data_IF_997884429858
#
_entry.id   IF_997884429858
#
_cell.length_a   1.000
_cell.length_b   1.000
_cell.length_c   1.000
_cell.angle_alpha   90.00
_cell.angle_beta   90.00
_cell.angle_gamma   90.00
#
_symmetry.space_group_name_H-M   'P 1'
#
loop_
_entity.id
_entity.type
_entity.pdbx_description
1 polymer ?
#
# COMPACT_ATOMS: atom_id res chain seq x y z
N UNK A 1 -8.46 17.89 2.95
CA UNK A 1 -10.18 17.88 2.51
C UNK A 1 -10.70 16.53 2.11
N UNK A 2 -9.68 15.86 1.57
CA UNK A 2 -10.15 13.65 1.49
C UNK A 2 -10.25 13.31 2.99
N UNK A 3 -9.30 13.88 4.20
CA UNK A 3 -9.45 13.41 5.04
C UNK A 3 -10.33 13.55 6.04
N UNK A 4 -11.73 14.47 5.77
CA UNK A 4 -12.32 14.96 6.30
C UNK A 4 -13.40 13.95 6.18
N UNK A 5 -13.64 13.94 5.33
CA UNK A 5 -15.12 12.66 4.80
C UNK A 5 -14.71 11.57 5.31
N UNK A 6 -13.42 10.71 5.40
CA UNK A 6 -13.33 9.37 5.81
C UNK A 6 -13.39 9.70 7.43
N UNK A 7 -13.23 10.51 8.12
CA UNK A 7 -13.43 10.74 9.25
C UNK A 7 -14.60 10.68 9.61
N UNK A 8 -15.50 11.61 9.51
CA UNK A 8 -16.93 12.03 9.67
C UNK A 8 -17.66 10.87 9.18
N UNK A 9 -17.51 9.83 8.19
CA UNK A 9 -18.06 8.35 8.05
C UNK A 9 -17.53 7.43 8.93
N UNK A 10 -16.19 7.35 9.81
CA UNK A 10 -15.56 6.59 10.43
C UNK A 10 -16.36 6.94 11.96
N UNK A 11 -17.14 8.52 12.30
CA UNK A 11 -18.01 8.20 13.33
C UNK A 11 -18.84 7.76 13.82
N UNK A 12 -19.91 7.58 12.80
CA UNK A 12 -21.13 6.64 13.08
C UNK A 12 -21.02 5.23 13.12
N UNK A 13 -19.81 4.28 12.56
CA UNK A 13 -19.12 3.12 12.82
C UNK A 13 -18.76 3.21 14.22
N UNK A 14 -17.92 3.65 14.80
CA UNK A 14 -17.65 4.00 16.12
C UNK A 14 -18.57 3.61 16.81
N UNK A 15 -19.45 4.50 16.98
CA UNK A 15 -21.20 4.83 17.36
C UNK A 15 -21.67 3.52 17.30
N UNK A 16 -22.05 2.64 16.32
CA UNK A 16 -22.85 1.38 16.27
C UNK A 16 -21.61 0.47 17.05
N UNK A 17 -20.41 0.34 16.82
CA UNK A 17 -19.40 -0.66 17.31
C UNK A 17 -19.92 -0.48 18.55
N UNK A 18 -19.76 0.89 19.43
CA UNK A 18 -20.06 0.70 21.26
C UNK A 18 -21.47 0.50 21.60
N UNK A 19 -22.51 0.85 20.53
CA UNK A 19 -23.76 0.51 20.85
C UNK A 19 -23.75 -1.08 21.27
N UNK A 20 -23.25 -2.14 19.62
CA UNK A 20 -23.02 -3.58 19.83
C UNK A 20 -22.24 -4.07 21.03
N UNK A 21 -20.90 -3.60 21.49
CA UNK A 21 -20.23 -3.77 22.61
C UNK A 21 -21.38 -3.94 23.77
N UNK A 22 -21.69 -2.87 23.56
CA UNK A 22 -22.82 -2.93 25.35
C UNK A 22 -24.01 -3.87 25.49
N UNK A 23 -24.90 -3.77 23.88
CA UNK A 23 -25.84 -4.69 23.97
C UNK A 23 -26.36 -5.87 23.39
N UNK A 24 -24.59 -6.22 23.13
CA UNK A 24 -24.49 -7.79 22.02
C UNK A 24 -25.70 -8.58 21.34
N UNK A 25 -26.59 -7.37 21.00
CA UNK A 25 -27.66 -7.40 20.29
C UNK A 25 -27.17 -8.28 18.54
N UNK A 26 -27.80 -8.95 18.07
CA UNK A 26 -27.26 -9.33 16.64
C UNK A 26 -27.65 -8.19 15.64
N UNK A 27 -28.77 -7.58 15.96
CA UNK A 27 -29.13 -6.42 15.61
C UNK A 27 -27.86 -5.27 15.19
N UNK A 28 -27.88 -4.97 16.47
CA UNK A 28 -26.53 -4.11 16.63
C UNK A 28 -25.25 -4.94 16.02
N UNK A 29 -25.12 -5.57 15.68
CA UNK A 29 -24.08 -6.16 14.80
C UNK A 29 -24.27 -5.91 13.39
N UNK A 30 -25.49 -6.68 12.97
CA UNK A 30 -25.92 -5.64 11.48
C UNK A 30 -25.64 -4.35 11.30
N UNK A 31 -26.05 -3.77 11.95
CA UNK A 31 -26.50 -2.27 11.88
C UNK A 31 -24.42 -1.73 11.88
N UNK A 32 -23.77 -1.93 12.64
CA UNK A 32 -22.14 -1.97 12.59
C UNK A 32 -21.72 -2.35 11.38
N UNK A 33 -21.86 -3.77 10.98
CA UNK A 33 -21.85 -4.39 9.53
C UNK A 33 -22.10 -3.28 8.51
N UNK A 34 -23.04 -2.85 8.45
CA UNK A 34 -23.68 -1.73 7.50
C UNK A 34 -22.47 -0.72 7.25
N UNK A 35 -22.39 -0.12 8.57
CA UNK A 35 -21.99 0.83 8.84
C UNK A 35 -20.34 1.14 8.15
N UNK A 36 -19.68 -0.23 8.78
CA UNK A 36 -18.52 -0.58 7.94
C UNK A 36 -18.33 -0.98 6.75
N UNK A 37 -19.26 -1.52 6.27
CA UNK A 37 -19.54 -1.18 4.07
C UNK A 37 -19.29 0.09 4.22
N UNK A 38 -20.17 0.85 4.48
CA UNK A 38 -20.30 2.42 4.15
C UNK A 38 -19.09 2.59 4.14
N UNK A 39 -18.30 2.79 5.37
CA UNK A 39 -17.10 3.67 5.66
C UNK A 39 -15.62 3.12 4.48
N UNK A 40 -15.78 1.75 4.27
CA UNK A 40 -15.24 0.93 3.42
C UNK A 40 -15.00 1.79 2.28
N UNK A 41 -16.61 1.61 1.51
CA UNK A 41 -16.97 2.47 0.28
C UNK A 41 -16.33 3.75 0.25
N UNK A 42 -16.42 4.67 1.50
CA UNK A 42 -15.79 6.35 0.98
C UNK A 42 -14.33 6.13 1.21
N UNK A 43 -14.23 5.21 1.88
CA UNK A 43 -12.10 4.92 1.46
C UNK A 43 -11.78 5.09 0.16
N UNK A 44 -12.48 3.76 -0.26
CA UNK A 44 -12.13 3.37 -1.87
C UNK A 44 -12.71 4.40 -2.87
N UNK A 45 -13.86 5.31 -2.81
CA UNK A 45 -13.88 6.31 -3.59
C UNK A 45 -12.96 7.62 -3.63
N UNK A 46 -12.86 7.95 -2.16
CA UNK A 46 -11.80 9.34 -1.93
C UNK A 46 -10.38 9.06 -2.25
N UNK A 47 -10.40 7.32 -2.48
CA UNK A 47 -8.75 7.25 -2.55
C UNK A 47 -8.47 7.33 -4.21
N UNK A 48 -10.07 6.44 -5.29
CA UNK A 48 -10.02 6.70 -6.74
C UNK A 48 -10.08 8.00 -6.75
N UNK A 49 -10.45 8.89 -6.21
CA UNK A 49 -11.29 10.35 -6.68
C UNK A 49 -9.42 10.97 -6.59
N UNK A 50 -8.59 10.62 -5.40
CA UNK A 50 -7.57 11.38 -5.18
C UNK A 50 -6.56 10.92 -6.88
N UNK A 51 -6.78 9.41 -6.79
CA UNK A 51 -5.87 9.15 -7.75
C UNK A 51 -6.27 9.92 -9.46
N UNK A 52 -7.58 10.08 -9.59
CA UNK A 52 -8.23 10.58 -10.73
C UNK A 52 -7.93 11.80 -10.93
N UNK A 53 -8.01 12.74 -10.21
CA UNK A 53 -7.69 14.27 -10.04
C UNK A 53 -5.63 14.23 -10.22
N UNK A 54 -5.02 13.67 -9.45
CA UNK A 54 -3.83 13.64 -9.63
C UNK A 54 -3.47 13.17 -11.27
N UNK A 55 -4.23 12.43 -12.14
CA UNK A 55 -3.53 11.82 -12.83
C UNK A 55 -3.78 13.06 -14.22
N UNK A 56 -5.24 13.73 -13.64
CA UNK A 56 -5.85 14.90 -14.95
C UNK A 56 -4.81 16.15 -14.64
N UNK A 57 -4.58 16.43 -13.61
CA UNK A 57 -3.38 17.10 -13.00
C UNK A 57 -1.78 16.92 -13.29
N UNK A 58 -1.11 16.09 -13.91
CA UNK A 58 0.20 15.57 -14.19
C UNK A 58 0.40 15.66 -15.39
N UNK A 59 0.65 17.31 -15.91
CA UNK A 59 1.35 17.40 -17.01
C UNK A 59 3.05 16.91 -17.10
N UNK A 60 3.39 16.34 -16.04
CA UNK A 60 4.85 15.82 -16.30
C UNK A 60 4.16 14.10 -15.64
N UNK A 61 5.21 13.31 -17.16
CA UNK A 61 4.86 12.04 -17.19
C UNK A 61 6.02 11.30 -16.28
N UNK A 62 7.15 11.87 -15.26
CA UNK A 62 7.67 10.80 -14.14
C UNK A 62 6.96 11.06 -13.10
N UNK A 63 5.80 12.06 -13.28
CA UNK A 63 4.60 12.15 -11.86
C UNK A 63 3.73 11.00 -12.02
N UNK A 64 3.07 10.85 -13.19
CA UNK A 64 2.73 9.51 -13.91
C UNK A 64 3.43 8.79 -13.11
N UNK A 65 4.44 8.51 -13.99
CA UNK A 65 5.32 7.09 -13.48
C UNK A 65 5.67 6.63 -12.33
N UNK A 66 5.99 7.39 -11.62
CA UNK A 66 6.22 7.64 -9.95
C UNK A 66 4.71 6.81 -9.01
N UNK A 67 3.75 7.35 -9.94
CA UNK A 67 2.46 7.31 -9.48
C UNK A 67 2.00 5.85 -9.73
N UNK A 68 2.30 5.42 -11.06
CA UNK A 68 1.87 3.94 -11.74
C UNK A 68 2.86 2.92 -10.67
N UNK A 69 4.04 2.80 -10.42
CA UNK A 69 4.83 2.14 -9.84
C UNK A 69 4.77 2.12 -8.34
N UNK A 70 3.74 3.03 -7.92
CA UNK A 70 3.58 2.97 -6.32
C UNK A 70 1.92 1.98 -6.69
N UNK A 71 1.27 2.47 -7.24
CA UNK A 71 -0.34 1.49 -7.89
C UNK A 71 0.25 0.43 -7.48
N UNK A 72 1.02 -0.14 -8.78
CA UNK A 72 1.60 -1.50 -9.36
C UNK A 72 2.27 -2.22 -7.86
N UNK A 73 2.49 -1.37 -7.31
CA UNK A 73 3.23 -2.14 -5.55
C UNK A 73 4.90 -2.79 -5.37
N UNK A 74 5.46 -1.80 -6.93
CA UNK A 74 6.94 -2.09 -7.16
C UNK A 74 7.45 -2.18 -6.40
N UNK A 75 7.62 -2.98 -5.63
CA UNK A 75 8.58 -3.58 -3.89
C UNK A 75 9.03 -1.82 -3.92
N UNK A 76 9.22 -1.05 -3.17
CA UNK A 76 10.08 -0.16 -2.42
C UNK A 76 11.29 -0.99 -2.01
N UNK A 77 11.38 -2.36 -2.46
CA UNK A 77 13.03 -3.50 -1.88
C UNK A 77 14.31 -2.27 -1.74
N UNK A 78 14.62 -2.10 -0.57
CA UNK A 78 15.87 -1.95 -0.74
C UNK A 78 16.23 -0.04 -0.88
N UNK A 79 15.32 0.54 -0.32
CA UNK A 79 15.58 2.18 -0.30
C UNK A 79 17.24 2.08 0.96
N UNK A 80 18.06 2.53 0.44
CA UNK A 80 19.21 3.02 1.71
C UNK A 80 19.06 3.36 2.62
N UNK A 81 19.33 2.57 3.96
CA UNK A 81 18.81 3.64 5.68
C UNK A 81 19.01 5.17 5.39
N UNK A 82 18.22 5.39 5.61
CA UNK A 82 18.38 7.26 5.24
C UNK A 82 18.51 7.69 6.61
N UNK A 83 19.07 7.47 7.77
CA UNK A 83 19.49 7.17 9.42
C UNK A 83 20.65 6.82 9.14
N UNK A 84 21.92 7.58 9.15
CA UNK A 84 23.61 7.13 9.76
C UNK A 84 23.88 7.78 10.54
N UNK A 85 23.15 7.69 11.95
CA UNK A 85 23.62 7.68 13.42
C UNK A 85 25.51 7.38 13.42
N UNK A 86 26.28 8.28 14.30
CA UNK A 86 27.53 8.15 14.28
C UNK A 86 27.54 6.57 14.65
N UNK A 87 26.76 6.33 15.50
CA UNK A 87 26.86 4.77 16.50
C UNK A 87 25.65 3.99 15.69
N UNK A 88 25.35 4.21 14.53
CA UNK A 88 24.87 3.11 13.55
C UNK A 88 26.17 1.67 12.95
N UNK A 89 25.62 0.75 14.22
CA UNK A 89 26.56 -0.39 13.70
C UNK A 89 26.53 -1.01 11.92
N UNK A 90 27.87 -1.27 11.89
CA UNK A 90 28.14 -1.99 9.89
C UNK A 90 27.12 -3.18 10.09
N UNK A 91 26.08 -3.56 11.49
CA UNK A 91 25.05 -4.97 11.37
C UNK A 91 23.52 -4.11 10.67
N UNK A 92 23.88 -3.12 10.92
CA UNK A 92 22.27 -1.78 9.75
C UNK A 92 22.81 -2.14 8.17
N UNK A 93 23.83 -2.05 8.07
CA UNK A 93 23.77 -1.50 6.42
C UNK A 93 24.10 -3.18 5.98
N UNK A 94 25.05 -3.89 6.24
CA UNK A 94 25.32 -5.36 6.00
C UNK A 94 24.21 -5.94 5.18
N UNK A 95 22.78 -6.38 5.92
CA UNK A 95 22.15 -7.12 5.47
C UNK A 95 21.53 -6.29 3.66
N UNK A 96 21.56 -4.75 3.78
CA UNK A 96 20.63 -3.95 2.75
C UNK A 96 21.77 -4.52 1.79
N UNK A 97 23.15 -4.62 1.92
CA UNK A 97 24.02 -4.94 0.48
C UNK A 97 23.97 -6.64 0.51
N UNK A 98 23.81 -7.22 1.25
CA UNK A 98 23.47 -8.53 1.30
C UNK A 98 22.49 -9.18 0.51
N UNK A 99 21.20 -8.12 0.60
CA UNK A 99 19.59 -8.22 -0.06
C UNK A 99 19.68 -7.66 -1.37
N UNK A 100 20.61 -6.31 -1.71
CA UNK A 100 20.72 -6.11 -2.93
C UNK A 100 21.50 -7.05 -4.12
N UNK A 101 22.76 -7.81 -3.47
CA UNK A 101 23.50 -8.37 -4.06
C UNK A 101 22.88 -9.95 -4.82
N UNK A 102 22.04 -10.30 -3.45
CA UNK A 102 20.90 -11.47 -3.73
C UNK A 102 19.91 -11.21 -4.96
N UNK A 103 19.36 -9.78 -5.08
CA UNK A 103 18.32 -9.61 -6.02
C UNK A 103 19.43 -9.54 -7.26
N UNK A 104 20.38 -8.67 -7.27
CA UNK A 104 20.61 -8.64 -8.47
C UNK A 104 21.26 -10.15 -9.09
N UNK A 105 21.96 -10.56 -8.31
CA UNK A 105 22.34 -11.88 -8.71
C UNK A 105 21.02 -12.86 -9.58
N UNK A 106 19.85 -12.97 -8.61
CA UNK A 106 18.32 -13.60 -8.81
C UNK A 106 18.45 -12.68 -10.20
N UNK A 107 18.23 -11.65 -10.51
CA UNK A 107 17.58 -10.56 -11.70
C UNK A 107 19.18 -11.32 -12.92
N UNK A 108 20.02 -11.66 -12.44
CA UNK A 108 21.20 -11.93 -13.43
C UNK A 108 20.71 -13.36 -13.95
N UNK A 109 20.86 -14.27 -13.02
CA UNK A 109 19.99 -15.83 -13.60
C UNK A 109 18.95 -15.64 -14.26
N UNK A 110 17.29 -14.82 -13.93
CA UNK A 110 16.55 -14.79 -14.98
C UNK A 110 16.81 -14.78 -16.03
N UNK A 111 17.67 -13.50 -16.36
CA UNK A 111 17.99 -13.23 -17.99
C UNK A 111 19.12 -14.37 -18.26
N UNK A 112 19.79 -15.27 -17.76
CA UNK A 112 20.89 -16.48 -18.28
C UNK A 112 19.98 -17.38 -18.75
N UNK A 113 18.17 -17.28 -18.37
CA UNK A 113 18.09 -18.78 -18.50
C UNK A 113 17.81 -19.04 -19.75
N UNK A 114 18.51 -19.93 -20.32
CA UNK A 114 18.46 -20.24 -21.58
C UNK A 114 16.96 -20.67 -22.58
N UNK A 115 16.65 -20.01 -23.40
CA UNK A 115 15.59 -19.78 -24.37
C UNK A 115 14.73 -21.16 -24.61
N UNK A 116 15.12 -22.28 -24.74
CA UNK A 116 14.82 -23.20 -24.73
C UNK A 116 14.07 -23.93 -23.80
N UNK A 117 14.12 -23.36 -22.66
CA UNK A 117 12.85 -23.71 -21.62
C UNK A 117 11.51 -22.99 -21.77
N UNK A 118 11.30 -22.15 -22.87
CA UNK A 118 9.69 -21.22 -23.26
C UNK A 118 9.22 -21.77 -24.40
N UNK A 119 9.96 -23.32 -25.07
CA UNK A 119 9.11 -24.08 -25.78
C UNK A 119 8.45 -25.52 -25.31
N UNK A 120 7.28 -24.79 -25.04
CA UNK A 120 6.27 -26.44 -24.42
C UNK A 120 4.90 -26.07 -24.90
N UNK A 121 4.72 -26.45 -26.02
CA UNK A 121 3.88 -26.62 -27.12
C UNK A 121 2.31 -26.54 -25.90
#
# INVERSE_FOLDING_TARGET
>A
MVHIEIEQAKSPLRQAERKWKKSDLTIGYQIMKEKKGEWITTINDTQRAFYQETFKDSTICKQLFGLCDELLGKNKQLSMPTKFTKDSPLSMVSPYFRDKIHTIRKDFNDLNMPIDMYIHI
#
